data_IF_823298869250
#
_entry.id   IF_823298869250
#
_cell.length_a   1.000
_cell.length_b   1.000
_cell.length_c   1.000
_cell.angle_alpha   90.00
_cell.angle_beta   90.00
_cell.angle_gamma   90.00
#
_symmetry.space_group_name_H-M   'P 1'
#
loop_
_entity.id
_entity.type
_entity.pdbx_description
1 polymer ?
#
# COMPACT_ATOMS: atom_id res chain seq x y z
N UNK A 1 5.91 1.68 -5.71
CA UNK A 1 6.38 0.55 -5.03
C UNK A 1 8.38 0.87 -4.42
N UNK A 2 8.21 0.99 -3.15
CA UNK A 2 9.91 1.10 -2.71
C UNK A 2 10.03 -0.07 -1.72
N UNK A 3 11.40 -0.65 -2.29
CA UNK A 3 11.78 -1.97 -1.00
C UNK A 3 12.61 -0.94 0.00
N UNK A 4 13.24 -0.77 1.02
CA UNK A 4 14.35 -0.58 2.39
C UNK A 4 14.80 -1.71 3.13
N UNK A 5 15.55 -1.72 3.51
CA UNK A 5 15.88 -2.28 4.60
C UNK A 5 16.53 -2.02 5.83
N UNK A 6 15.53 -2.41 6.87
CA UNK A 6 15.02 -1.63 8.32
C UNK A 6 15.99 -2.48 9.28
N UNK A 7 15.71 -1.84 10.65
CA UNK A 7 16.05 -2.36 11.88
C UNK A 7 15.08 -2.89 12.81
N UNK A 8 14.31 -3.61 12.90
CA UNK A 8 13.43 -3.73 13.68
C UNK A 8 13.52 -4.85 15.12
N UNK A 9 13.37 -3.85 16.20
CA UNK A 9 13.71 -4.85 17.18
C UNK A 9 15.27 -5.65 17.71
N UNK A 10 15.97 -4.87 17.04
CA UNK A 10 17.43 -5.80 16.29
C UNK A 10 17.79 -6.34 14.77
N UNK A 11 16.72 -7.03 14.88
CA UNK A 11 16.26 -7.91 13.58
C UNK A 11 16.69 -7.12 11.63
N UNK A 12 17.21 -7.38 11.11
CA UNK A 12 16.82 -6.49 10.34
C UNK A 12 15.66 -7.44 9.04
N UNK A 13 14.85 -6.16 8.75
CA UNK A 13 13.53 -7.12 7.51
C UNK A 13 13.67 -6.13 6.42
N UNK A 14 12.89 -6.65 5.68
CA UNK A 14 12.70 -6.16 4.29
C UNK A 14 11.25 -5.26 4.61
N UNK A 15 11.13 -3.33 4.34
CA UNK A 15 10.28 -3.10 4.44
C UNK A 15 9.81 -2.81 2.96
N UNK A 16 8.39 -3.08 2.64
CA UNK A 16 7.61 -2.97 1.47
C UNK A 16 7.09 -1.72 1.28
N UNK A 17 6.50 -0.70 0.67
CA UNK A 17 5.99 0.70 1.28
C UNK A 17 5.47 0.95 -0.33
N UNK A 18 3.90 1.04 -0.62
CA UNK A 18 2.86 1.27 -1.66
C UNK A 18 2.81 2.45 -1.05
N UNK A 19 3.65 3.57 -2.12
CA UNK A 19 2.89 4.79 -2.34
C UNK A 19 2.42 4.86 -3.84
N UNK A 20 1.69 6.22 -3.72
CA UNK A 20 0.86 6.67 -4.59
C UNK A 20 1.64 7.46 -5.52
N UNK A 21 0.74 8.12 -6.58
CA UNK A 21 1.93 8.96 -7.59
C UNK A 21 2.06 10.26 -6.64
N UNK A 22 1.55 10.89 -5.66
CA UNK A 22 1.54 11.87 -5.08
C UNK A 22 2.35 12.12 -3.87
N UNK A 23 3.16 10.45 -3.72
CA UNK A 23 3.75 10.32 -2.34
C UNK A 23 3.34 10.05 -1.03
N UNK A 24 1.88 9.48 -1.37
CA UNK A 24 0.87 9.68 -0.16
C UNK A 24 1.10 7.96 0.22
N UNK A 25 1.54 7.43 1.29
CA UNK A 25 1.60 6.09 1.83
C UNK A 25 0.16 5.45 1.76
N UNK A 26 -0.35 4.53 0.59
CA UNK A 26 -1.68 3.40 0.86
C UNK A 26 -1.12 2.45 2.02
N UNK A 27 0.08 1.68 1.81
CA UNK A 27 0.12 0.72 3.01
C UNK A 27 1.61 0.14 2.93
N UNK A 28 1.73 -1.19 4.01
CA UNK A 28 3.00 -0.98 3.97
C UNK A 28 3.34 -2.85 4.60
N UNK A 29 4.00 -3.54 4.24
CA UNK A 29 4.55 -5.01 4.15
C UNK A 29 5.84 -5.18 4.91
N UNK A 30 6.01 -5.87 5.87
CA UNK A 30 7.33 -6.11 6.58
C UNK A 30 7.84 -7.77 6.39
N UNK A 31 8.62 -8.15 5.76
CA UNK A 31 9.23 -9.28 5.94
C UNK A 31 10.68 -9.68 6.04
N UNK A 32 10.72 -10.77 6.82
CA UNK A 32 11.98 -11.51 7.75
C UNK A 32 13.27 -11.69 6.40
N UNK A 33 12.54 -11.82 4.62
CA UNK A 33 13.29 -12.45 3.65
C UNK A 33 12.68 -11.50 2.57
N UNK A 34 13.74 -11.59 1.53
CA UNK A 34 12.94 -10.48 0.27
C UNK A 34 12.52 -11.18 -0.38
N UNK A 35 11.41 -11.34 -0.47
CA UNK A 35 10.33 -11.36 -1.30
C UNK A 35 9.34 -10.60 -2.51
N UNK A 36 9.46 -10.79 -3.28
CA UNK A 36 9.12 -9.62 -4.24
C UNK A 36 7.62 -10.25 -4.65
N UNK A 37 7.53 -11.76 -4.52
CA UNK A 37 6.24 -11.70 -5.32
C UNK A 37 5.08 -11.85 -4.39
N UNK A 38 5.40 -11.70 -3.00
CA UNK A 38 4.31 -11.59 -2.10
C UNK A 38 4.17 -10.23 -1.96
N UNK A 39 5.14 -9.27 -2.18
CA UNK A 39 5.22 -7.71 -2.10
C UNK A 39 4.32 -7.71 -3.62
N UNK A 40 4.53 -7.96 -4.04
CA UNK A 40 4.12 -7.34 -5.15
C UNK A 40 2.62 -7.90 -5.44
N UNK A 41 2.31 -8.89 -5.42
CA UNK A 41 0.81 -9.81 -4.60
C UNK A 41 0.16 -8.76 -3.91
N UNK A 42 0.44 -8.27 -2.56
CA UNK A 42 0.28 -7.12 -1.14
C UNK A 42 -0.36 -6.05 -2.65
N UNK A 43 1.07 -5.64 -3.22
CA UNK A 43 0.59 -4.00 -3.74
C UNK A 43 -0.58 -3.99 -4.86
N UNK A 44 -0.81 -5.09 -5.49
CA UNK A 44 -1.70 -5.37 -6.48
C UNK A 44 -3.08 -5.20 -5.89
N UNK A 45 -3.45 -5.88 -4.53
CA UNK A 45 -4.40 -5.27 -3.49
C UNK A 45 -4.51 -4.23 -3.02
N UNK A 46 -3.84 -3.77 -2.65
CA UNK A 46 -3.39 -2.42 -1.84
C UNK A 46 -4.51 -1.31 -3.18
N UNK A 47 -3.60 -1.48 -4.07
CA UNK A 47 -4.07 -0.70 -5.23
C UNK A 47 -5.51 -0.71 -5.59
N UNK A 48 -6.04 -1.57 -5.90
CA UNK A 48 -7.56 -2.55 -5.99
C UNK A 48 -8.08 -1.86 -4.79
N UNK A 49 -8.07 -2.18 -3.88
CA UNK A 49 -8.76 -1.94 -2.48
C UNK A 49 -8.97 0.23 -2.49
N UNK A 50 -7.52 0.85 -2.44
CA UNK A 50 -7.37 2.40 -2.65
C UNK A 50 -7.81 2.79 -3.60
N UNK A 51 -8.06 1.86 -4.65
CA UNK A 51 -9.16 3.00 -6.16
C UNK A 51 -10.71 2.41 -5.90
N UNK A 52 -10.79 1.50 -4.80
CA UNK A 52 -12.30 1.25 -4.57
C UNK A 52 -12.80 1.95 -3.79
N UNK A 53 -12.35 2.35 -3.14
CA UNK A 53 -12.40 2.87 -1.59
C UNK A 53 -12.40 4.51 -2.35
N UNK A 54 -11.58 5.25 -3.26
CA UNK A 54 -11.76 6.52 -3.73
C UNK A 54 -13.19 6.31 -4.73
N UNK A 55 -13.30 5.43 -5.55
CA UNK A 55 -14.65 5.72 -6.82
C UNK A 55 -15.66 5.84 -5.48
N UNK A 56 -15.81 5.37 -4.58
CA UNK A 56 -16.71 5.12 -3.42
C UNK A 56 -17.17 6.05 -3.23
N UNK A 57 -16.01 6.98 -2.24
CA UNK A 57 -16.17 8.36 -2.12
C UNK A 57 -16.95 9.08 -2.93
N UNK A 58 -16.03 9.74 -3.97
CA UNK A 58 -16.82 10.14 -5.44
C UNK A 58 -18.21 10.33 -4.89
N UNK A 59 -18.66 8.60 -5.44
CA UNK A 59 -20.00 8.56 -5.74
C UNK A 59 -20.98 8.70 -4.54
N UNK A 60 -20.48 8.82 -3.34
CA UNK A 60 -21.36 9.09 -1.84
C UNK A 60 -21.43 10.23 -1.83
N UNK A 61 -20.19 11.31 -1.99
CA UNK A 61 -20.24 13.08 -2.36
C UNK A 61 -21.27 13.48 -3.41
N UNK A 62 -21.13 12.93 -4.60
CA UNK A 62 -22.72 13.17 -5.94
C UNK A 62 -23.77 13.12 -5.05
N UNK A 63 -24.29 11.78 -4.54
CA UNK A 63 -25.04 11.50 -3.94
C UNK A 63 -25.97 12.22 -2.86
N UNK A 64 -24.82 13.12 -2.39
CA UNK A 64 -25.40 13.47 -0.94
C UNK A 64 -25.24 15.48 -1.76
N UNK A 65 -25.45 15.94 -2.94
CA UNK A 65 -25.06 16.73 -3.40
C UNK A 65 -26.78 17.34 -4.54
N UNK A 66 -27.43 15.61 -4.68
CA UNK A 66 -28.63 15.75 -5.67
C UNK A 66 -29.55 16.19 -4.34
#
# INVERSE_FOLDING_TARGET
MDETYIKVKGKWVYLYRAVDNRGDTLDFMLSERRDEDAATAFFKQATIMAFLIRSLWIKVGQTMQA
#
